data_IF_245899386635
#
_entry.id   IF_245899386635
#
_cell.length_a   1.000
_cell.length_b   1.000
_cell.length_c   1.000
_cell.angle_alpha   90.00
_cell.angle_beta   90.00
_cell.angle_gamma   90.00
#
_symmetry.space_group_name_H-M   'P 1'
#
loop_
_entity.id
_entity.type
_entity.pdbx_description
1 polymer ?
#
# COMPACT_ATOMS: atom_id res chain seq x y z
N UNK A 1 -23.31 -33.04 4.43
CA UNK A 1 -22.18 -33.36 4.24
C UNK A 1 -20.89 -32.25 4.21
N UNK A 2 -19.98 -32.05 4.69
CA UNK A 2 -18.78 -31.07 4.98
C UNK A 2 -17.95 -31.29 3.52
N UNK A 3 -17.82 -30.37 2.73
CA UNK A 3 -17.19 -30.33 1.85
C UNK A 3 -15.88 -29.11 1.84
N UNK A 4 -14.20 -29.63 2.25
CA UNK A 4 -13.41 -28.95 2.11
C UNK A 4 -13.03 -28.10 0.98
N UNK A 5 -12.61 -27.02 1.37
CA UNK A 5 -13.00 -25.77 0.15
C UNK A 5 -10.78 -26.35 -0.50
N UNK A 6 -10.50 -25.93 -2.01
CA UNK A 6 -9.38 -26.15 -2.17
C UNK A 6 -8.78 -25.24 -2.93
N UNK A 7 -8.49 -23.83 -2.61
CA UNK A 7 -7.81 -22.57 -3.10
C UNK A 7 -6.91 -23.05 -3.98
N UNK A 8 -6.98 -22.81 -4.99
CA UNK A 8 -5.56 -23.14 -6.15
C UNK A 8 -5.31 -21.42 -6.21
N UNK A 9 -4.17 -20.65 -6.18
CA UNK A 9 -3.66 -19.33 -6.60
C UNK A 9 -2.03 -19.85 -6.92
N UNK A 10 -2.23 -20.03 -8.29
CA UNK A 10 -0.07 -19.96 -8.59
C UNK A 10 0.12 -18.35 -8.88
N UNK A 11 1.19 -18.12 -7.94
CA UNK A 11 1.72 -17.14 -7.72
C UNK A 11 2.99 -17.52 -9.00
N UNK A 12 3.49 -16.95 -9.96
CA UNK A 12 4.36 -17.36 -10.44
C UNK A 12 5.53 -16.36 -10.12
N UNK A 13 6.37 -16.51 -9.82
CA UNK A 13 8.05 -15.50 -9.02
C UNK A 13 8.37 -15.82 -10.61
N UNK A 14 8.82 -14.60 -11.32
CA UNK A 14 10.39 -14.84 -12.48
C UNK A 14 10.94 -13.88 -11.41
N UNK A 15 12.29 -14.64 -11.00
CA UNK A 15 13.64 -14.73 -10.31
C UNK A 15 14.30 -13.86 -11.60
N UNK A 16 14.75 -12.28 -11.39
CA UNK A 16 16.04 -11.73 -11.70
C UNK A 16 16.97 -12.43 -10.97
N UNK A 17 18.28 -12.56 -11.74
CA UNK A 17 19.42 -13.22 -10.96
C UNK A 17 20.20 -11.93 -10.21
N UNK A 18 20.79 -12.08 -9.23
CA UNK A 18 21.82 -11.62 -8.19
C UNK A 18 22.82 -12.56 -7.63
N UNK A 19 23.96 -12.92 -7.69
CA UNK A 19 24.67 -13.94 -7.49
C UNK A 19 25.40 -13.39 -6.27
N UNK A 20 24.73 -13.89 -5.02
CA UNK A 20 25.76 -14.54 -3.41
C UNK A 20 25.53 -15.49 -2.86
N UNK A 21 26.06 -16.36 -2.76
CA UNK A 21 26.20 -17.60 -2.08
C UNK A 21 26.18 -17.45 -0.86
N UNK A 22 25.21 -18.38 -0.24
CA UNK A 22 25.58 -18.27 1.35
C UNK A 22 24.44 -19.76 1.43
N UNK A 23 25.33 -20.83 2.16
CA UNK A 23 24.75 -22.00 2.41
C UNK A 23 23.84 -21.77 3.70
N UNK A 24 22.42 -22.78 4.11
CA UNK A 24 21.86 -22.70 5.06
C UNK A 24 20.43 -24.03 4.96
N UNK A 25 20.88 -24.95 5.54
CA UNK A 25 19.51 -25.64 5.35
C UNK A 25 18.13 -25.21 6.34
N UNK A 26 16.98 -26.02 5.69
CA UNK A 26 16.15 -25.79 5.74
C UNK A 26 15.66 -26.10 7.16
N UNK A 27 14.66 -25.34 7.82
CA UNK A 27 14.02 -25.29 9.36
C UNK A 27 12.24 -24.91 8.97
N UNK A 28 11.35 -25.95 9.63
CA UNK A 28 10.25 -25.64 9.62
C UNK A 28 9.22 -24.45 9.83
N UNK A 29 8.00 -24.75 8.59
CA UNK A 29 7.38 -23.75 8.74
C UNK A 29 6.57 -23.44 9.87
N UNK A 30 6.54 -21.92 10.16
CA UNK A 30 5.54 -21.83 11.08
C UNK A 30 5.63 -20.14 11.33
N UNK A 31 5.01 -19.30 10.44
CA UNK A 31 4.63 -18.20 9.91
C UNK A 31 3.42 -17.12 10.56
N UNK A 32 2.97 -17.68 11.53
CA UNK A 32 2.05 -16.31 12.24
C UNK A 32 2.41 -14.94 11.51
N UNK A 33 2.80 -14.43 10.72
CA UNK A 33 3.10 -12.90 10.56
C UNK A 33 1.99 -12.04 10.63
N UNK A 34 1.84 -11.17 11.35
CA UNK A 34 0.97 -9.74 11.68
C UNK A 34 1.12 -9.36 10.14
N UNK A 35 0.08 -7.94 9.98
CA UNK A 35 -0.12 -7.42 9.06
C UNK A 35 0.43 -7.14 8.02
N UNK A 36 0.56 -6.59 6.71
CA UNK A 36 0.84 -6.22 5.73
C UNK A 36 1.32 -5.03 6.22
N UNK A 37 2.35 -3.97 7.03
CA UNK A 37 2.71 -2.94 6.73
C UNK A 37 4.15 -3.20 5.80
N UNK A 38 3.59 -2.40 4.77
CA UNK A 38 4.86 -2.37 3.84
C UNK A 38 6.31 -1.75 4.76
N UNK A 39 6.87 -3.50 4.46
CA UNK A 39 7.95 -3.10 5.87
C UNK A 39 8.74 -2.05 5.22
N UNK A 40 9.05 -1.29 6.04
CA UNK A 40 10.01 -0.24 6.18
C UNK A 40 11.40 -0.58 5.57
N UNK A 41 11.56 -0.60 4.67
CA UNK A 41 12.75 -1.69 4.12
C UNK A 41 14.29 -0.43 4.73
N UNK A 42 14.42 -0.71 6.03
CA UNK A 42 15.50 -0.92 6.54
C UNK A 42 16.78 -1.03 5.75
N UNK A 43 16.52 0.20 4.27
CA UNK A 43 17.96 0.66 3.52
C UNK A 43 19.34 0.09 4.10
N UNK A 44 19.79 -0.84 3.72
CA UNK A 44 21.74 -0.82 4.20
C UNK A 44 22.16 0.50 3.80
N UNK A 45 23.38 1.10 3.77
CA UNK A 45 24.07 2.24 3.59
C UNK A 45 24.38 1.60 2.17
N UNK A 46 23.68 1.64 1.26
CA UNK A 46 24.06 1.50 -0.25
C UNK A 46 23.54 3.01 -1.41
N UNK A 47 23.86 3.56 -1.77
CA UNK A 47 23.51 4.38 -2.73
C UNK A 47 23.27 3.69 -4.00
N UNK A 48 21.92 3.37 -4.74
CA UNK A 48 21.77 2.76 -5.70
C UNK A 48 20.13 2.91 -6.08
N UNK A 49 19.95 2.53 -7.26
CA UNK A 49 18.52 2.42 -7.87
C UNK A 49 18.18 0.66 -7.80
N UNK A 50 16.81 0.71 -6.92
CA UNK A 50 16.57 -0.98 -7.03
C UNK A 50 15.00 -1.18 -8.23
N UNK A 51 15.09 -1.64 -9.14
CA UNK A 51 13.75 -2.06 -9.79
C UNK A 51 13.38 -3.27 -9.08
N UNK A 52 12.42 -3.02 -9.21
CA UNK A 52 11.28 -4.35 -8.24
C UNK A 52 9.83 -4.53 -8.96
N UNK A 53 9.07 -5.60 -9.41
CA UNK A 53 7.58 -5.52 -10.12
C UNK A 53 6.90 -6.74 -9.28
N UNK A 54 5.59 -6.56 -9.29
CA UNK A 54 4.75 -7.38 -9.20
C UNK A 54 3.81 -7.52 -9.98
N UNK A 55 3.07 -8.93 -9.87
CA UNK A 55 1.44 -9.67 -10.80
C UNK A 55 0.84 -10.17 -10.27
N UNK A 56 -0.64 -10.14 -10.38
CA UNK A 56 -1.41 -10.53 -9.55
C UNK A 56 -2.14 -10.52 -10.33
N UNK A 57 -2.82 -11.94 -11.20
CA UNK A 57 -4.11 -12.78 -12.09
C UNK A 57 -4.64 -13.16 -10.84
N UNK A 58 -6.02 -13.07 -11.02
CA UNK A 58 -7.25 -13.99 -10.38
C UNK A 58 -8.43 -13.96 -10.82
N UNK A 59 -8.94 -14.90 -10.73
CA UNK A 59 -10.56 -15.45 -11.04
C UNK A 59 -11.45 -15.53 -9.93
N UNK A 60 -12.78 -15.10 -9.72
CA UNK A 60 -13.55 -15.25 -8.88
C UNK A 60 -14.45 -15.72 -8.48
N UNK A 61 -15.66 -16.16 -7.72
CA UNK A 61 -16.98 -15.96 -8.50
C UNK A 61 -17.92 -16.24 -7.22
N UNK A 62 -18.57 -15.04 -7.48
CA UNK A 62 -19.99 -14.86 -6.87
C UNK A 62 -20.94 -15.66 -6.60
N UNK A 63 -21.24 -16.29 -5.98
CA UNK A 63 -22.49 -17.23 -5.78
C UNK A 63 -23.63 -16.66 -5.64
N UNK A 64 -23.90 -15.30 -5.49
CA UNK A 64 -25.18 -14.44 -4.60
C UNK A 64 -25.56 -13.90 -5.98
N UNK A 65 -24.27 -13.08 -6.93
CA UNK A 65 -24.74 -12.51 -8.33
C UNK A 65 -25.19 -13.56 -9.15
N UNK A 66 -25.79 -12.47 -9.68
CA UNK A 66 -26.50 -12.89 -11.20
C UNK A 66 -25.35 -13.36 -12.13
N UNK A 67 -25.83 -14.32 -13.34
CA UNK A 67 -24.59 -15.18 -14.04
C UNK A 67 -24.05 -13.69 -15.19
N UNK A 68 -25.38 -12.79 -15.24
CA UNK A 68 -25.30 -11.73 -16.03
C UNK A 68 -23.92 -10.76 -15.53
N UNK A 69 -24.20 -10.64 -14.21
CA UNK A 69 -23.19 -9.68 -13.18
C UNK A 69 -21.61 -9.99 -13.54
N UNK A 70 -20.52 -9.14 -14.53
CA UNK A 70 -19.37 -9.07 -14.04
C UNK A 70 -18.74 -8.41 -12.97
N UNK A 71 -19.35 -7.78 -12.51
CA UNK A 71 -18.93 -7.18 -11.31
C UNK A 71 -19.49 -7.11 -9.86
N UNK A 72 -18.58 -7.58 -8.75
CA UNK A 72 -18.66 -7.87 -7.38
C UNK A 72 -19.06 -6.22 -6.93
N UNK A 73 -19.88 -6.47 -5.54
CA UNK A 73 -20.74 -4.97 -5.24
C UNK A 73 -19.67 -3.75 -5.23
N UNK A 74 -20.36 -2.21 -5.58
CA UNK A 74 -19.82 -1.70 -5.34
C UNK A 74 -18.91 -0.71 -4.37
N UNK A 75 -18.61 -1.25 -3.56
CA UNK A 75 -17.74 -1.35 -2.18
C UNK A 75 -16.51 -2.11 -1.74
N UNK A 76 -16.41 -3.00 -3.28
CA UNK A 76 -15.28 -3.72 -3.44
C UNK A 76 -14.41 -3.22 -4.26
N UNK A 77 -13.17 -2.47 -4.35
CA UNK A 77 -12.28 -2.07 -4.86
C UNK A 77 -11.08 -3.65 -5.96
N UNK A 78 -10.80 -4.51 -4.80
CA UNK A 78 -9.75 -5.51 -5.36
C UNK A 78 -10.57 -6.61 -5.61
N UNK A 79 -9.86 -7.30 -6.95
CA UNK A 79 -10.41 -8.65 -7.07
C UNK A 79 -12.05 -8.44 -7.96
N UNK A 80 -12.68 -7.38 -8.43
CA UNK A 80 -13.69 -6.69 -8.79
C UNK A 80 -14.35 -7.22 -9.82
N UNK A 81 -13.97 -8.25 -10.97
CA UNK A 81 -14.40 -8.61 -11.91
C UNK A 81 -14.66 -9.92 -11.53
N UNK A 82 -15.53 -10.54 -12.21
CA UNK A 82 -16.59 -12.01 -11.47
C UNK A 82 -16.39 -13.21 -12.76
N UNK A 83 -16.66 -14.05 -12.48
CA UNK A 83 -16.56 -15.22 -13.59
C UNK A 83 -15.82 -14.80 -14.51
N UNK A 84 -14.32 -14.51 -14.88
CA UNK A 84 -13.33 -14.27 -15.63
C UNK A 84 -12.24 -14.11 -15.07
N UNK A 85 -10.96 -14.70 -15.72
CA UNK A 85 -9.62 -14.36 -15.25
C UNK A 85 -9.62 -12.81 -15.87
N UNK A 86 -9.04 -11.92 -14.65
CA UNK A 86 -8.33 -10.80 -14.61
C UNK A 86 -7.07 -10.36 -13.76
N UNK A 87 -6.21 -9.24 -14.43
CA UNK A 87 -5.06 -8.75 -13.60
C UNK A 87 -5.64 -7.98 -12.33
N UNK A 88 -5.62 -8.26 -11.30
CA UNK A 88 -5.84 -7.48 -9.83
C UNK A 88 -4.97 -5.86 -10.28
N UNK A 89 -3.46 -6.37 -9.79
CA UNK A 89 -2.24 -5.39 -9.76
C UNK A 89 -1.10 -5.89 -10.69
N UNK A 90 -0.97 -5.37 -11.24
CA UNK A 90 0.79 -5.54 -11.80
C UNK A 90 1.25 -4.67 -11.80
N UNK A 91 2.53 -4.22 -11.39
CA UNK A 91 3.50 -2.92 -11.14
C UNK A 91 4.66 -3.10 -11.71
N UNK A 92 5.84 -2.26 -12.37
CA UNK A 92 7.02 -1.95 -11.69
C UNK A 92 6.96 -0.98 -11.28
N UNK A 93 8.68 -0.63 -10.65
CA UNK A 93 8.67 0.32 -9.38
C UNK A 93 10.38 0.50 -9.58
N UNK A 94 11.11 1.58 -9.62
CA UNK A 94 12.27 2.19 -9.72
C UNK A 94 12.29 2.99 -8.89
N UNK A 95 13.38 2.61 -7.38
CA UNK A 95 13.26 3.07 -5.89
C UNK A 95 15.28 3.35 -6.32
N UNK A 96 15.25 4.75 -5.84
CA UNK A 96 16.96 5.20 -5.62
C UNK A 96 16.77 5.75 -4.39
N UNK A 97 17.82 5.53 -3.46
CA UNK A 97 18.16 5.99 -2.10
C UNK A 97 19.60 6.41 -2.28
N UNK A 98 19.80 7.10 -1.59
CA UNK A 98 21.27 7.73 -1.06
C UNK A 98 21.44 8.25 0.09
N UNK A 99 22.21 8.26 0.99
CA UNK A 99 22.36 9.14 2.60
C UNK A 99 21.43 10.72 2.49
N UNK A 100 21.08 11.12 1.14
CA UNK A 100 20.82 12.27 1.49
C UNK A 100 19.08 12.53 1.18
N UNK A 101 18.58 11.66 -0.45
CA UNK A 101 18.02 11.75 -0.68
C UNK A 101 17.51 10.81 -0.95
N UNK A 102 16.20 10.29 -1.28
CA UNK A 102 15.41 9.23 -2.18
C UNK A 102 14.15 9.44 -3.04
N UNK A 103 13.69 8.40 -3.81
CA UNK A 103 12.79 8.77 -4.89
C UNK A 103 12.23 7.03 -5.44
N UNK A 104 11.00 7.37 -5.40
CA UNK A 104 9.87 6.27 -6.00
C UNK A 104 9.47 6.41 -7.29
N UNK A 105 9.11 5.56 -8.22
CA UNK A 105 8.25 6.06 -9.39
C UNK A 105 7.81 4.07 -9.30
N UNK A 106 6.31 3.86 -9.22
CA UNK A 106 6.36 3.06 -9.46
C UNK A 106 4.71 3.06 -10.35
N UNK A 107 4.85 2.73 -11.94
CA UNK A 107 3.75 2.39 -12.95
C UNK A 107 2.46 1.08 -12.42
N UNK A 108 1.20 1.31 -12.69
CA UNK A 108 0.62 0.18 -12.23
C UNK A 108 -0.30 0.08 -13.48
N UNK A 109 -1.00 -1.04 -13.37
CA UNK A 109 -2.09 -1.50 -14.65
C UNK A 109 -3.01 -2.81 -13.41
N UNK A 110 -4.03 -3.04 -14.07
CA UNK A 110 -5.40 -4.13 -13.34
C UNK A 110 -6.04 -3.35 -13.10
N UNK A 111 -6.68 -4.36 -12.56
CA UNK A 111 -8.76 -3.94 -11.99
C UNK A 111 -8.35 -2.99 -10.65
N UNK A 112 -7.46 -3.37 -9.85
CA UNK A 112 -7.05 -2.50 -8.86
C UNK A 112 -7.01 -0.93 -9.00
N UNK A 113 -6.19 -0.54 -10.43
CA UNK A 113 -5.79 0.98 -10.40
C UNK A 113 -6.85 1.31 -11.64
N UNK A 114 -7.79 0.57 -12.19
CA UNK A 114 -9.27 1.27 -12.79
C UNK A 114 -10.39 1.52 -11.54
N UNK A 115 -10.62 0.91 -10.74
CA UNK A 115 -11.42 0.41 -9.67
C UNK A 115 -11.52 1.74 -8.63
N UNK A 116 -10.19 1.36 -8.32
CA UNK A 116 -9.74 2.14 -6.81
C UNK A 116 -9.28 3.34 -6.63
N UNK A 117 -8.84 3.55 -8.07
CA UNK A 117 -8.76 5.28 -8.47
C UNK A 117 -9.56 5.87 -9.59
N UNK A 118 -10.81 5.10 -9.38
CA UNK A 118 -11.47 5.88 -10.46
C UNK A 118 -11.76 7.15 -10.44
N UNK A 119 -12.06 7.81 -9.51
CA UNK A 119 -11.88 9.18 -8.87
C UNK A 119 -10.50 10.25 -9.51
N UNK A 120 -9.43 9.43 -9.93
CA UNK A 120 -8.51 10.53 -10.44
C UNK A 120 -8.55 10.69 -11.90
N UNK A 121 -7.27 11.67 -12.70
CA UNK A 121 -7.50 11.62 -13.51
C UNK A 121 -6.61 10.36 -14.50
N UNK A 122 -6.80 9.75 -15.66
CA UNK A 122 -6.79 8.34 -16.16
C UNK A 122 -5.50 8.48 -16.19
N UNK A 123 -4.46 9.13 -16.65
CA UNK A 123 -2.61 9.15 -16.54
C UNK A 123 -2.56 8.58 -15.13
N UNK A 124 -2.97 9.49 -14.19
CA UNK A 124 -2.56 8.89 -12.79
C UNK A 124 -3.34 7.97 -11.99
N UNK A 125 -4.46 7.25 -12.96
CA UNK A 125 -4.46 5.71 -12.33
C UNK A 125 -3.54 4.57 -12.43
N UNK A 126 -2.61 5.17 -13.63
CA UNK A 126 -1.62 4.43 -13.03
C UNK A 126 -0.52 5.00 -12.35
N UNK A 127 -0.31 5.84 -11.66
CA UNK A 127 0.71 5.69 -10.83
C UNK A 127 0.58 5.31 -9.42
N UNK A 128 1.19 4.18 -9.04
CA UNK A 128 0.98 3.50 -7.78
C UNK A 128 1.96 3.98 -6.67
N UNK A 129 3.16 4.85 -7.27
CA UNK A 129 4.07 5.59 -6.35
C UNK A 129 4.26 6.70 -6.95
N UNK A 130 4.81 7.73 -6.40
CA UNK A 130 5.28 8.90 -7.49
C UNK A 130 5.58 9.85 -5.98
N UNK A 131 6.60 9.48 -5.51
CA UNK A 131 7.65 10.25 -4.68
C UNK A 131 8.79 10.78 -4.24
N UNK A 132 9.45 11.46 -4.09
CA UNK A 132 10.77 12.02 -3.50
C UNK A 132 11.10 12.33 -1.96
N UNK A 133 11.84 12.43 -1.14
CA UNK A 133 12.17 13.22 -0.31
C UNK A 133 13.68 13.16 0.14
N UNK A 134 13.79 13.97 0.89
CA UNK A 134 15.32 15.13 1.47
C UNK A 134 15.50 14.41 3.33
N UNK A 135 16.36 14.18 3.73
CA UNK A 135 17.04 13.84 4.56
C UNK A 135 16.94 15.30 5.51
N UNK A 136 16.47 15.51 6.46
CA UNK A 136 17.02 16.61 7.15
C UNK A 136 17.79 16.64 7.74
N UNK A 137 18.49 15.40 8.43
CA UNK A 137 19.41 15.17 9.76
C UNK A 137 20.43 14.54 9.06
N UNK A 138 21.64 15.25 9.21
CA UNK A 138 22.73 14.42 9.05
C UNK A 138 23.14 13.28 10.48
N UNK A 139 22.54 13.62 11.31
CA UNK A 139 22.97 12.42 12.16
C UNK A 139 21.75 11.65 13.08
N UNK A 140 20.38 12.06 12.71
CA UNK A 140 19.11 11.71 12.89
C UNK A 140 18.63 10.95 11.00
N UNK A 141 17.19 10.03 11.70
CA UNK A 141 16.95 9.45 10.63
C UNK A 141 15.27 9.95 10.43
N UNK A 142 15.72 11.24 9.92
CA UNK A 142 14.46 12.11 9.71
C UNK A 142 14.71 12.40 8.34
N UNK A 143 13.35 11.87 7.99
CA UNK A 143 13.31 12.29 6.16
C UNK A 143 11.85 13.24 6.01
N UNK A 144 11.65 14.14 5.27
CA UNK A 144 10.63 14.93 4.39
C UNK A 144 10.83 14.52 3.43
N UNK A 145 9.60 13.91 2.97
CA UNK A 145 9.15 13.03 1.53
C UNK A 145 7.70 14.27 1.13
N UNK A 146 7.77 14.16 -0.13
CA UNK A 146 6.60 14.49 -0.96
C UNK A 146 5.75 13.55 -2.67
N UNK A 147 4.70 13.87 -2.52
CA UNK A 147 4.28 13.19 -3.75
C UNK A 147 3.35 12.09 -3.43
N UNK A 148 3.22 11.33 -4.29
CA UNK A 148 2.38 9.94 -4.49
C UNK A 148 2.56 8.88 -3.07
N UNK A 149 1.98 8.50 -2.62
CA UNK A 149 2.71 7.29 -1.76
C UNK A 149 1.61 6.21 -1.34
N UNK A 150 1.83 4.73 -0.94
CA UNK A 150 1.01 3.84 -0.30
C UNK A 150 0.66 4.66 1.21
N UNK A 151 -0.72 4.37 1.46
CA UNK A 151 -1.48 4.84 2.77
C UNK A 151 -0.42 4.02 4.12
N UNK A 152 -0.52 4.93 5.11
CA UNK A 152 -0.27 4.00 6.71
C UNK A 152 -1.19 3.98 7.19
N UNK A 153 -2.32 4.07 7.04
CA UNK A 153 -3.66 3.56 7.63
C UNK A 153 -4.35 2.54 6.71
N UNK A 154 -4.63 1.86 7.63
CA UNK A 154 -5.04 0.53 7.22
C UNK A 154 -4.54 -0.94 7.64
N UNK A 155 -4.95 -1.85 7.55
CA UNK A 155 -4.31 -3.19 7.87
C UNK A 155 -3.78 -4.18 7.05
N UNK A 156 -4.61 -4.10 5.88
CA UNK A 156 -4.00 -4.77 4.44
C UNK A 156 -3.58 -3.64 3.29
N UNK A 157 -3.15 -4.38 2.37
CA UNK A 157 -2.22 -3.53 1.55
C UNK A 157 -2.94 -3.67 -0.23
N UNK A 158 -2.65 -2.76 -1.24
CA UNK A 158 -3.02 -3.00 -2.18
C UNK A 158 -2.67 -4.52 -3.11
N UNK A 159 -1.30 -5.33 -2.34
CA UNK A 159 -0.62 -6.10 -2.92
C UNK A 159 -0.86 -7.35 -1.93
N UNK A 160 -1.73 -8.43 -2.78
CA UNK A 160 -1.87 -9.24 -1.88
C UNK A 160 -1.26 -10.43 -1.74
N UNK A 161 0.07 -10.38 -2.00
CA UNK A 161 1.03 -10.93 -1.15
C UNK A 161 1.42 -10.86 0.11
N UNK A 162 1.16 -9.06 0.44
CA UNK A 162 1.62 -9.09 1.79
C UNK A 162 0.19 -9.03 2.89
N UNK A 163 -1.12 -9.87 2.27
CA UNK A 163 -2.09 -10.14 3.12
C UNK A 163 -2.86 -11.35 3.81
N UNK A 164 -3.25 -11.18 4.59
CA UNK A 164 -3.66 -12.69 5.41
C UNK A 164 -4.49 -13.60 4.03
N UNK A 165 -5.42 -12.76 3.55
CA UNK A 165 -6.36 -12.97 2.38
C UNK A 165 -6.18 -12.04 1.55
N UNK A 166 -6.77 -13.27 0.24
CA UNK A 166 -6.53 -12.85 -1.34
C UNK A 166 -7.12 -11.30 -1.40
N UNK A 167 -8.30 -12.24 -1.20
CA UNK A 167 -9.56 -10.84 -1.18
C UNK A 167 -9.36 -10.01 0.33
N UNK A 168 -10.15 -8.34 -0.37
CA UNK A 168 -9.67 -7.81 1.36
C UNK A 168 -11.05 -7.69 2.04
N UNK A 169 -10.58 -7.45 3.36
CA UNK A 169 -11.67 -7.61 4.10
C UNK A 169 -12.47 -6.11 4.07
N UNK A 170 -13.73 -5.89 5.06
CA UNK A 170 -14.90 -4.92 4.54
C UNK A 170 -13.86 -3.81 5.30
N UNK A 171 -12.99 -3.98 6.47
CA UNK A 171 -12.34 -2.92 6.71
C UNK A 171 -11.16 -2.15 5.54
N UNK A 172 -10.80 -2.94 5.26
CA UNK A 172 -8.85 -2.10 4.09
C UNK A 172 -10.43 -1.65 2.95
N UNK A 173 -11.26 -2.17 2.16
CA UNK A 173 -12.02 -1.30 1.13
C UNK A 173 -12.60 0.07 2.00
N UNK A 174 -13.01 -0.08 2.61
CA UNK A 174 -13.26 1.52 4.05
C UNK A 174 -11.83 2.48 4.58
N UNK A 175 -10.60 1.66 4.10
CA UNK A 175 -9.47 2.56 4.39
C UNK A 175 -8.99 3.18 3.38
N UNK A 176 -8.00 4.17 3.26
CA UNK A 176 -7.47 4.63 1.82
C UNK A 176 -6.11 3.71 1.96
N UNK A 177 -6.11 3.40 0.34
CA UNK A 177 -4.70 2.83 -0.32
C UNK A 177 -3.72 3.41 -0.63
N UNK A 178 -3.84 4.31 -1.07
CA UNK A 178 -3.12 5.61 -1.26
C UNK A 178 -3.38 6.95 -0.32
N UNK A 179 -2.16 7.75 -0.34
CA UNK A 179 -1.85 9.43 -0.37
C UNK A 179 -1.47 10.50 -0.91
N UNK A 180 -1.78 11.40 -1.34
CA UNK A 180 -1.03 12.21 -1.47
C UNK A 180 -0.49 13.90 -0.85
N UNK A 181 0.81 14.10 -0.88
CA UNK A 181 0.79 15.57 -0.20
C UNK A 181 2.65 15.27 0.35
N UNK A 182 2.74 15.23 1.41
CA UNK A 182 3.99 16.03 2.10
C UNK A 182 4.05 15.28 3.66
N UNK A 183 4.82 14.08 3.85
CA UNK A 183 5.37 13.68 5.41
C UNK A 183 6.72 14.02 6.03
N UNK A 184 6.76 14.14 7.58
CA UNK A 184 7.98 13.80 8.40
C UNK A 184 7.53 12.42 8.54
N UNK A 185 8.89 11.98 8.14
CA UNK A 185 9.30 10.49 9.09
C UNK A 185 10.17 10.25 9.62
N UNK A 186 10.09 10.59 10.91
CA UNK A 186 11.76 10.16 11.71
C UNK A 186 11.35 8.50 12.38
N UNK A 187 13.18 7.90 12.20
CA UNK A 187 13.05 6.37 12.62
C UNK A 187 13.80 6.90 14.00
N UNK A 188 13.70 5.99 15.00
CA UNK A 188 14.54 6.01 16.51
C UNK A 188 15.50 5.66 15.73
N UNK A 189 17.03 6.12 16.34
CA UNK A 189 18.44 5.02 16.65
C UNK A 189 18.42 4.09 17.13
N UNK A 190 17.13 3.52 17.96
CA UNK A 190 17.19 2.11 18.51
C UNK A 190 16.33 0.96 17.74
N UNK A 191 16.01 1.41 16.29
CA UNK A 191 14.99 0.83 15.28
C UNK A 191 13.75 0.64 15.34
N UNK A 192 13.47 0.68 17.13
CA UNK A 192 11.99 0.46 17.82
C UNK A 192 10.40 1.02 17.14
N UNK A 193 11.18 2.58 16.98
CA UNK A 193 9.72 3.40 16.85
C UNK A 193 9.67 4.74 15.85
N UNK A 194 9.26 4.45 15.06
CA UNK A 194 8.92 5.68 13.94
C UNK A 194 7.46 6.51 13.90
N UNK A 195 7.93 7.57 14.16
CA UNK A 195 6.68 8.38 13.53
C UNK A 195 6.80 9.08 12.70
N UNK A 196 5.20 9.49 12.27
CA UNK A 196 5.17 10.05 10.58
C UNK A 196 4.11 11.27 11.36
N UNK A 197 4.34 12.45 10.71
CA UNK A 197 3.09 13.28 10.55
C UNK A 197 3.05 13.76 9.11
N UNK A 198 1.76 13.99 8.39
CA UNK A 198 1.63 14.28 6.97
C UNK A 198 0.70 15.46 7.03
N UNK A 199 0.48 16.73 5.93
CA UNK A 199 -0.22 17.08 5.37
C UNK A 199 -0.86 16.47 4.00
N UNK A 200 -1.92 16.61 3.69
CA UNK A 200 -2.70 15.75 2.39
C UNK A 200 -3.61 16.12 1.83
N UNK A 201 -3.62 16.26 0.30
CA UNK A 201 -5.14 16.27 -0.12
C UNK A 201 -6.52 15.95 0.11
N UNK A 202 -6.58 15.04 0.88
CA UNK A 202 -8.16 14.40 1.01
C UNK A 202 -7.62 12.50 1.61
N UNK A 203 -8.69 12.34 1.78
CA UNK A 203 -8.55 10.90 2.53
C UNK A 203 -8.46 10.02 0.82
N UNK A 204 -8.08 9.04 0.05
CA UNK A 204 -7.63 8.54 -1.30
C UNK A 204 -7.61 9.33 -1.88
N UNK A 205 -6.84 10.62 -2.26
CA UNK A 205 -6.85 11.42 -3.16
C UNK A 205 -5.65 11.61 -3.91
N UNK A 206 -5.20 11.40 -4.67
CA UNK A 206 -4.01 12.11 -5.51
C UNK A 206 -4.34 13.80 -5.82
N UNK A 207 -5.44 14.43 -6.90
CA UNK A 207 -6.15 15.49 -6.70
C UNK A 207 -6.69 15.91 -5.61
N UNK A 208 -6.99 16.84 -5.54
CA UNK A 208 -7.89 17.67 -4.12
C UNK A 208 -9.33 17.57 -4.82
N UNK A 209 -10.53 17.52 -3.63
CA UNK A 209 -11.70 17.17 -3.84
C UNK A 209 -12.01 18.72 -4.55
N UNK A 210 -12.88 18.74 -5.71
CA UNK A 210 -13.71 20.03 -5.63
C UNK A 210 -14.38 20.52 -4.65
N UNK A 211 -14.30 22.25 -4.06
CA UNK A 211 -15.19 22.68 -3.29
C UNK A 211 -14.44 21.93 -2.11
N UNK A 212 -13.29 21.52 -1.89
CA UNK A 212 -12.79 21.41 -0.53
C UNK A 212 -11.32 22.08 -0.14
N UNK A 213 -11.56 22.97 0.65
CA UNK A 213 -10.64 24.27 0.84
C UNK A 213 -9.32 23.32 1.99
N UNK A 214 -9.73 22.50 3.17
CA UNK A 214 -9.13 22.25 3.62
C UNK A 214 -7.67 21.55 3.80
N UNK A 215 -7.01 21.78 4.31
CA UNK A 215 -5.84 20.41 4.33
C UNK A 215 -6.31 19.35 5.10
N UNK A 216 -6.05 17.46 4.57
CA UNK A 216 -6.26 17.22 5.59
C UNK A 216 -4.61 17.07 6.34
N UNK A 217 -4.99 16.05 7.58
CA UNK A 217 -3.49 15.75 8.15
C UNK A 217 -3.41 14.12 8.58
N UNK A 218 -2.43 13.75 8.85
CA UNK A 218 -2.58 12.23 9.35
C UNK A 218 -1.41 12.16 10.51
N UNK A 219 -1.18 11.16 11.07
CA UNK A 219 0.10 10.95 12.16
C UNK A 219 -0.15 9.02 12.07
N UNK A 220 1.20 8.83 12.19
CA UNK A 220 1.33 7.35 12.47
C UNK A 220 2.26 7.47 14.23
N UNK A 221 2.56 6.34 14.74
CA UNK A 221 3.01 5.86 15.59
C UNK A 221 3.35 4.29 15.42
N UNK A 222 4.31 4.03 15.25
CA UNK A 222 4.66 2.52 14.84
C UNK A 222 5.73 2.25 16.02
N UNK A 223 5.62 1.14 17.00
CA UNK A 223 6.27 0.47 17.97
C UNK A 223 6.64 -0.80 17.65
N UNK A 224 7.58 -1.06 17.67
CA UNK A 224 8.20 -2.64 17.50
C UNK A 224 9.39 -3.19 18.32
N UNK A 225 8.26 -3.66 19.66
CA UNK A 225 8.92 -3.53 21.30
C UNK A 225 10.18 -5.01 21.03
N UNK A 226 9.66 -6.28 19.96
CA UNK A 226 10.27 -7.06 19.47
C UNK A 226 10.40 -7.15 18.32
N UNK A 227 10.82 -8.47 17.67
CA UNK A 227 10.83 -8.80 16.12
C UNK A 227 9.75 -9.47 15.64
N UNK A 228 8.77 -9.90 16.62
CA UNK A 228 7.48 -10.50 15.92
C UNK A 228 6.30 -9.70 16.38
N UNK A 229 6.59 -8.86 17.17
CA UNK A 229 5.50 -7.52 17.44
C UNK A 229 5.74 -6.72 17.10
N UNK A 230 4.63 -5.94 16.00
CA UNK A 230 4.71 -4.25 15.73
C UNK A 230 3.39 -4.06 16.14
N UNK A 231 3.71 -2.40 16.75
CA UNK A 231 2.42 -2.23 17.52
C UNK A 231 2.18 -0.88 15.96
N UNK A 232 0.68 -0.55 15.44
CA UNK A 232 0.60 0.44 14.80
C UNK A 232 -0.80 1.22 14.93
N UNK A 233 -0.42 2.43 15.54
CA UNK A 233 -1.39 3.58 15.51
C UNK A 233 -1.79 4.45 14.29
N UNK A 234 -2.29 4.93 13.79
CA UNK A 234 -2.81 5.96 12.50
C UNK A 234 -3.71 6.66 12.83
N UNK A 235 -3.97 7.86 12.78
CA UNK A 235 -4.93 8.90 12.74
C UNK A 235 -4.96 9.70 11.54
N UNK A 236 -6.27 10.06 11.03
CA UNK A 236 -6.42 11.22 10.10
C UNK A 236 -7.49 12.06 10.77
N UNK A 237 -7.53 13.39 10.22
CA UNK A 237 -8.50 14.27 10.27
C UNK A 237 -8.38 15.25 9.04
N UNK A 238 -9.31 15.29 8.40
CA UNK A 238 -9.42 16.01 6.75
C UNK A 238 -11.18 16.01 6.56
N UNK A 239 -11.38 15.68 5.34
CA UNK A 239 -12.38 15.09 4.87
C UNK A 239 -12.58 15.06 3.54
N UNK A 240 -13.12 13.66 3.09
CA UNK A 240 -13.71 13.12 1.73
C UNK A 240 -14.95 13.91 1.05
N UNK A 241 -15.74 14.99 1.57
CA UNK A 241 -16.61 15.46 1.06
C UNK A 241 -16.50 17.13 0.81
N UNK A 242 -17.24 17.66 0.39
CA UNK A 242 -16.74 19.13 0.03
C UNK A 242 -17.34 19.99 1.38
N UNK A 243 -16.92 21.32 0.85
CA UNK A 243 -16.95 21.66 2.70
C UNK A 243 -18.19 22.37 2.42
N UNK A 244 -19.29 22.71 1.54
CA UNK A 244 -20.75 23.21 1.51
C UNK A 244 -21.74 21.93 2.30
N UNK A 245 -21.08 20.36 2.50
CA UNK A 245 -21.42 19.77 3.39
C UNK A 245 -21.35 19.55 5.11
N UNK A 246 -20.15 20.34 4.91
CA UNK A 246 -19.85 20.37 6.79
C UNK A 246 -19.36 19.03 6.86
N UNK A 247 -19.07 18.07 6.48
CA UNK A 247 -18.25 16.86 6.67
C UNK A 247 -17.02 16.63 7.26
N UNK A 248 -16.87 16.56 7.92
CA UNK A 248 -15.75 16.28 8.77
C UNK A 248 -15.25 14.36 8.67
N UNK A 249 -13.67 13.90 8.42
CA UNK A 249 -13.59 12.35 8.08
C UNK A 249 -12.92 12.65 9.61
N UNK A 250 -12.29 11.59 10.71
CA UNK A 250 -11.72 11.35 11.63
C UNK A 250 -11.59 9.70 11.10
N UNK A 251 -10.42 9.51 11.49
CA UNK A 251 -10.12 7.55 11.85
C UNK A 251 -8.98 8.04 12.92
#
# INVERSE_FOLDING_TARGET
MKKFVTLVAASVVAYGASFAQTTGTPAADTTLTSAPTQAATTVAPNAGLVVTGYVEAYYVHDFTAPKTTQERPGFIYNHKRNREVNLNQAFIKAAYTNERVRGNLALQVGTYAQYNYAAEQDLIKNIFEANAGVKLSKTRDLWLDAGIFSSHIGFESAISKDCWTLTRSILAENSPYYLSGAKVTYNASSGKLTLLGSVLNGWQRVAKLPGYSGMAISTQVQYKPSPKLILNWSSFLGSDRPDSLKQGRFF
#
